data_IF_866075109850
#
_entry.id   IF_866075109850
#
_cell.length_a   1.000
_cell.length_b   1.000
_cell.length_c   1.000
_cell.angle_alpha   90.00
_cell.angle_beta   90.00
_cell.angle_gamma   90.00
#
_symmetry.space_group_name_H-M   'P 1'
#
loop_
_entity.id
_entity.type
_entity.pdbx_description
1 polymer ?
#
# COMPACT_ATOMS: atom_id res chain seq x y z
N UNK A 1 -8.99 20.34 -0.07
CA UNK A 1 -9.07 18.57 1.03
C UNK A 1 -8.41 17.25 -0.09
N UNK A 2 -7.40 16.68 0.64
CA UNK A 2 -6.50 15.46 0.10
C UNK A 2 -7.66 15.06 -0.27
N UNK A 3 -7.18 14.44 -1.62
CA UNK A 3 -7.67 13.51 -2.72
C UNK A 3 -7.01 11.69 -1.99
N UNK A 4 -8.19 11.04 -1.83
CA UNK A 4 -7.95 9.75 -1.53
C UNK A 4 -7.39 9.21 -2.69
N UNK A 5 -6.27 8.53 -2.35
CA UNK A 5 -5.84 7.64 -3.89
C UNK A 5 -6.20 5.92 -3.44
N UNK A 6 -6.36 5.65 -4.55
CA UNK A 6 -7.01 3.92 -4.59
C UNK A 6 -5.97 3.10 -4.83
N UNK A 7 -5.37 2.23 -3.73
CA UNK A 7 -4.45 1.29 -3.98
C UNK A 7 -4.49 -0.23 -4.22
N UNK A 8 -4.05 -1.72 -4.58
CA UNK A 8 -4.17 -2.26 -4.23
C UNK A 8 -2.63 -2.73 -3.46
N UNK A 9 -2.57 -4.12 -2.73
CA UNK A 9 -1.39 -4.36 -2.09
C UNK A 9 -1.64 -5.90 -2.00
N UNK A 10 -0.63 -6.72 -2.78
CA UNK A 10 -0.91 -8.42 -2.69
C UNK A 10 0.08 -8.17 -1.56
N UNK A 11 0.18 -9.20 -0.29
CA UNK A 11 0.46 -9.81 0.76
C UNK A 11 0.77 -11.06 1.18
N UNK A 12 1.85 -11.68 1.41
CA UNK A 12 1.54 -13.59 1.68
C UNK A 12 0.32 -13.55 3.12
N UNK A 13 -0.47 -14.87 2.93
CA UNK A 13 -0.96 -15.09 3.74
C UNK A 13 -1.12 -14.86 5.50
N UNK A 14 0.53 -15.52 5.25
CA UNK A 14 1.08 -15.59 6.89
C UNK A 14 2.10 -14.56 7.31
N UNK A 15 1.59 -13.12 6.43
CA UNK A 15 2.63 -12.22 6.96
C UNK A 15 0.94 -11.37 7.90
N UNK A 16 0.84 -10.75 8.81
CA UNK A 16 0.16 -9.92 9.44
C UNK A 16 -0.99 -8.71 8.55
N UNK A 17 -1.84 -8.73 8.88
CA UNK A 17 -3.01 -8.05 8.21
C UNK A 17 -2.58 -6.92 8.20
N UNK A 18 -2.72 -6.11 7.08
CA UNK A 18 -2.76 -4.56 6.44
C UNK A 18 -3.81 -4.13 7.78
N UNK A 19 -3.99 -2.94 8.02
CA UNK A 19 -5.01 -1.86 8.52
C UNK A 19 -4.93 -0.80 8.88
N UNK A 20 -6.35 0.01 8.74
CA UNK A 20 -6.50 1.09 8.77
C UNK A 20 -5.17 1.73 9.80
N UNK A 21 -5.35 2.91 9.54
CA UNK A 21 -3.72 3.61 9.91
C UNK A 21 -2.50 3.42 9.65
N UNK A 22 -2.22 2.14 9.35
CA UNK A 22 -1.17 1.81 8.91
C UNK A 22 -0.50 2.81 7.10
N UNK A 23 1.47 2.92 7.41
CA UNK A 23 1.69 3.88 6.67
C UNK A 23 2.46 2.62 5.40
N UNK A 24 2.40 2.81 4.31
CA UNK A 24 2.84 2.51 3.17
C UNK A 24 4.01 3.33 2.10
N UNK A 25 5.18 2.44 2.26
CA UNK A 25 5.81 2.89 1.72
C UNK A 25 6.30 2.55 0.15
N UNK A 26 6.24 3.20 -0.82
CA UNK A 26 5.88 2.87 -1.81
C UNK A 26 7.73 3.30 -2.06
N UNK A 27 8.76 2.65 -2.66
CA UNK A 27 9.53 2.67 -2.77
C UNK A 27 10.18 2.72 -4.19
N UNK A 28 10.36 3.50 -4.47
CA UNK A 28 11.01 3.47 -6.37
C UNK A 28 11.98 3.28 -6.46
N UNK A 29 12.61 2.36 -7.64
CA UNK A 29 13.53 2.19 -8.29
C UNK A 29 14.33 3.70 -8.75
N UNK A 30 13.90 4.11 -9.34
CA UNK A 30 14.73 5.31 -9.98
C UNK A 30 13.67 6.94 -9.33
N UNK A 31 12.53 6.64 -8.76
CA UNK A 31 11.74 7.94 -8.32
C UNK A 31 11.58 7.89 -6.64
N UNK A 32 11.58 9.17 -5.93
CA UNK A 32 11.83 9.60 -4.48
C UNK A 32 10.47 8.39 -4.25
N UNK A 33 11.00 8.18 -2.52
CA UNK A 33 10.20 7.60 -1.85
C UNK A 33 8.76 8.45 -1.93
N UNK A 34 7.12 7.56 -1.57
CA UNK A 34 5.97 7.88 -1.76
C UNK A 34 5.53 7.11 -0.22
N UNK A 35 5.36 8.16 0.67
CA UNK A 35 4.28 7.16 1.76
C UNK A 35 2.88 7.78 1.38
N UNK A 36 2.09 7.04 1.75
CA UNK A 36 0.84 6.71 2.12
C UNK A 36 0.26 6.32 3.63
N UNK A 37 -0.69 7.38 3.96
CA UNK A 37 -1.50 7.05 5.27
C UNK A 37 -3.02 6.32 5.06
N UNK A 38 -3.44 5.04 5.13
CA UNK A 38 -4.42 4.21 5.58
C UNK A 38 -5.56 4.38 6.16
N UNK A 39 -6.82 4.78 5.34
CA UNK A 39 -7.74 5.23 5.59
C UNK A 39 -9.06 4.16 5.71
N UNK A 40 -8.80 3.06 4.44
CA UNK A 40 -9.69 2.60 4.10
C UNK A 40 -8.82 0.75 3.95
N UNK A 41 -9.16 0.00 4.51
CA UNK A 41 -8.68 -1.44 3.80
C UNK A 41 -10.07 -2.26 3.62
N UNK A 42 -9.89 -2.79 2.61
CA UNK A 42 -11.12 -4.30 2.21
C UNK A 42 -9.95 -5.47 1.85
N UNK A 43 -10.12 -6.59 1.84
CA UNK A 43 -9.17 -7.26 1.80
C UNK A 43 -10.05 -8.77 1.14
N UNK A 44 -9.38 -9.51 0.15
CA UNK A 44 -10.36 -10.80 -0.57
C UNK A 44 -9.45 -11.89 -0.52
N UNK A 45 -9.21 -12.83 -1.11
CA UNK A 45 -8.30 -13.88 -1.43
C UNK A 45 -7.69 -13.35 -2.78
N UNK A 46 -6.59 -13.61 -3.45
CA UNK A 46 -6.26 -12.80 -4.37
C UNK A 46 -6.33 -13.91 -5.42
N UNK A 47 -6.73 -13.18 -6.56
CA UNK A 47 -7.30 -14.16 -7.90
C UNK A 47 -6.77 -15.02 -8.69
N UNK A 48 -5.16 -14.53 -8.00
CA UNK A 48 -3.81 -15.08 -9.01
C UNK A 48 -3.24 -16.07 -8.19
N UNK A 49 -3.19 -16.05 -7.11
CA UNK A 49 -2.44 -16.84 -5.93
C UNK A 49 -3.22 -17.00 -5.08
N UNK A 50 -3.68 -18.51 -4.22
CA UNK A 50 -3.52 -18.93 -3.27
C UNK A 50 -3.45 -18.81 -2.05
N UNK A 51 -1.86 -18.54 -2.02
CA UNK A 51 -0.86 -18.02 -1.37
C UNK A 51 -1.13 -16.11 -0.90
N UNK A 52 -1.73 -15.60 -1.57
CA UNK A 52 -1.47 -14.25 -1.34
C UNK A 52 -2.85 -13.90 -0.80
N UNK A 53 -2.95 -12.45 -0.15
CA UNK A 53 -4.04 -11.57 0.33
C UNK A 53 -3.71 -10.42 -0.26
N UNK A 54 -5.17 -9.71 -1.33
CA UNK A 54 -5.02 -8.77 -2.11
C UNK A 54 -5.84 -8.01 -1.10
N UNK A 55 -5.42 -6.85 -0.51
CA UNK A 55 -6.00 -5.84 -0.15
C UNK A 55 -6.22 -4.31 -0.95
N UNK A 56 -7.45 -3.77 -0.94
CA UNK A 56 -7.96 -2.94 -1.50
C UNK A 56 -7.82 -1.41 -0.43
N UNK A 57 -6.85 -0.71 -0.68
CA UNK A 57 -6.85 0.32 0.21
C UNK A 57 -6.89 1.95 -0.39
N UNK A 58 -7.92 2.75 0.51
CA UNK A 58 -7.90 4.14 0.53
C UNK A 58 -6.88 4.62 0.99
N UNK A 59 -5.89 5.35 0.56
CA UNK A 59 -5.13 6.68 1.27
C UNK A 59 -4.97 7.78 1.27
N UNK A 60 -4.21 8.87 1.84
CA UNK A 60 -4.07 9.40 2.18
C UNK A 60 -2.62 9.63 1.51
N UNK A 61 -1.87 10.39 0.62
CA UNK A 61 -0.55 10.81 0.76
C UNK A 61 0.19 12.06 1.58
N UNK A 62 1.36 10.97 2.56
CA UNK A 62 1.59 11.55 3.58
C UNK A 62 3.43 12.05 3.12
N UNK A 63 4.00 12.71 4.24
CA UNK A 63 5.27 12.80 4.02
C UNK A 63 6.03 11.38 4.89
N UNK A 64 7.55 11.56 4.64
CA UNK A 64 8.48 10.37 5.19
C UNK A 64 8.69 10.88 6.51
N UNK A 65 8.65 12.11 7.34
CA UNK A 65 8.73 12.10 8.48
C UNK A 65 7.63 11.38 9.39
N UNK A 66 6.57 11.60 9.04
CA UNK A 66 5.03 11.10 9.78
C UNK A 66 5.51 9.21 9.59
N UNK A 67 6.05 8.68 8.47
CA UNK A 67 5.92 7.25 8.77
C UNK A 67 7.19 6.98 9.55
N UNK A 68 8.33 7.96 10.43
CA UNK A 68 9.41 7.81 11.07
C UNK A 68 9.05 8.00 12.49
N UNK A 69 8.04 9.15 12.58
CA UNK A 69 7.38 9.31 13.84
C UNK A 69 6.42 8.31 14.88
N UNK A 70 6.63 7.25 14.08
CA UNK A 70 5.57 6.55 14.37
C UNK A 70 5.04 5.44 16.00
N UNK A 71 4.21 5.26 16.18
CA UNK A 71 3.66 4.32 17.66
C UNK A 71 4.08 2.89 17.50
N UNK A 72 5.12 1.91 18.30
CA UNK A 72 5.24 0.41 18.05
C UNK A 72 4.03 -0.26 17.36
N UNK A 73 2.73 0.26 17.20
CA UNK A 73 1.67 -0.36 16.89
C UNK A 73 1.29 -0.11 15.58
N UNK A 74 1.61 0.56 15.15
CA UNK A 74 1.12 1.11 13.62
C UNK A 74 2.58 0.74 12.64
N UNK A 75 2.28 0.00 11.91
CA UNK A 75 3.00 -0.73 10.82
C UNK A 75 3.39 0.24 9.47
N UNK A 76 4.74 -0.14 9.35
CA UNK A 76 5.57 0.43 7.98
C UNK A 76 5.58 -0.55 6.74
N UNK A 77 4.84 -0.72 5.83
CA UNK A 77 4.11 -1.90 4.94
C UNK A 77 5.59 -1.06 3.61
N UNK A 78 6.39 -1.53 3.03
CA UNK A 78 7.17 -1.88 1.87
C UNK A 78 6.21 -2.14 0.77
N UNK A 79 6.24 -1.08 0.01
CA UNK A 79 5.99 -1.59 -1.41
C UNK A 79 6.92 -1.37 -2.27
N UNK A 80 7.07 -2.08 -3.49
CA UNK A 80 7.81 -1.20 -5.06
C UNK A 80 6.61 -1.20 -5.85
N UNK A 81 7.00 0.19 -6.58
CA UNK A 81 6.07 0.43 -7.79
C UNK A 81 6.02 -0.49 -8.32
N UNK A 82 4.45 -1.51 -8.39
CA UNK A 82 4.19 -1.99 -9.14
C UNK A 82 3.70 -1.25 -10.64
N UNK A 83 4.99 -1.13 -11.51
CA UNK A 83 4.55 -0.58 -13.08
C UNK A 83 2.95 -1.63 -13.25
N UNK A 84 2.11 -0.26 -13.83
CA UNK A 84 1.09 -0.91 -14.39
C UNK A 84 0.90 -0.70 -15.47
N UNK A 85 1.59 -1.87 -16.59
CA UNK A 85 1.40 -1.86 -17.74
C UNK A 85 0.16 -1.41 -18.33
N UNK A 86 0.16 -0.30 -18.26
CA UNK A 86 -0.76 0.60 -19.35
C UNK A 86 -0.57 -0.09 -20.73
N UNK A 87 -2.29 -1.28 -20.85
CA UNK A 87 -2.46 -2.06 -22.39
C UNK A 87 -2.85 -0.34 -22.68
N UNK A 88 -1.70 0.24 -23.59
CA UNK A 88 -2.27 0.95 -24.38
C UNK A 88 -2.93 -0.15 -26.06
N UNK A 89 -4.38 0.68 -25.36
CA UNK A 89 -5.32 0.18 -26.82
C UNK A 89 -4.87 0.57 -27.79
N UNK A 90 -3.95 -0.25 -28.39
CA UNK A 90 -3.84 0.19 -29.77
C UNK A 90 -5.20 0.07 -30.94
#
# INVERSE_FOLDING_TARGET
>A
MEKLISLYIDSPIWENSIEVDDFIIAVGKIKSNSVYHIAEVKSKQSPKHKKLWRYYVKCYRSDLITALKRDPNQRLISMQWYSRNKKNNV
#
